data_IF_473075586951
#
_entry.id   IF_473075586951
#
_cell.length_a   1.000
_cell.length_b   1.000
_cell.length_c   1.000
_cell.angle_alpha   90.00
_cell.angle_beta   90.00
_cell.angle_gamma   90.00
#
_symmetry.space_group_name_H-M   'P 1'
#
loop_
_entity.id
_entity.type
_entity.pdbx_description
1 polymer ?
#
# COMPACT_ATOMS: atom_id res chain seq x y z
N UNK A 1 25.22 9.25 14.09
CA UNK A 1 24.88 10.50 13.88
C UNK A 1 23.46 10.76 14.61
N UNK A 2 23.39 11.73 15.65
CA UNK A 2 22.44 11.79 16.74
C UNK A 2 20.72 12.63 15.89
N UNK A 3 19.99 11.43 16.23
CA UNK A 3 18.70 11.02 15.43
C UNK A 3 17.44 12.81 15.79
N UNK A 4 18.33 13.57 16.62
CA UNK A 4 17.77 15.01 17.30
C UNK A 4 18.52 16.20 16.13
N UNK A 5 19.25 16.12 15.62
CA UNK A 5 20.10 17.21 14.77
C UNK A 5 19.04 17.72 13.16
N UNK A 6 17.59 16.76 12.93
CA UNK A 6 16.89 16.51 11.86
C UNK A 6 15.73 17.88 12.37
N UNK A 7 15.76 18.38 13.51
CA UNK A 7 14.42 19.07 13.99
C UNK A 7 14.22 20.48 14.32
N UNK A 8 15.16 21.17 13.69
CA UNK A 8 15.17 22.72 14.24
C UNK A 8 15.70 23.56 13.03
N UNK A 9 15.48 23.00 11.53
CA UNK A 9 15.32 23.49 10.62
C UNK A 9 13.93 24.33 9.98
N UNK A 10 13.93 26.10 10.61
CA UNK A 10 12.64 26.72 10.20
C UNK A 10 12.36 25.84 8.87
N UNK A 11 10.95 25.87 8.53
CA UNK A 11 10.20 25.57 7.47
C UNK A 11 10.34 27.04 6.54
N UNK A 12 11.63 27.19 5.72
CA UNK A 12 11.62 27.90 4.07
C UNK A 12 10.64 27.19 3.51
N UNK A 13 10.05 28.09 2.74
CA UNK A 13 9.44 27.78 1.83
C UNK A 13 10.16 26.40 1.05
N UNK A 14 9.14 25.06 0.93
CA UNK A 14 10.62 23.82 0.62
C UNK A 14 10.66 24.21 -1.10
N UNK A 15 12.10 24.24 -1.23
CA UNK A 15 13.13 24.55 -2.71
C UNK A 15 12.17 23.94 -3.52
N UNK A 16 12.01 24.41 -4.87
CA UNK A 16 11.29 23.15 -5.99
C UNK A 16 12.36 21.76 -5.89
N UNK A 17 11.91 21.06 -5.74
CA UNK A 17 12.27 19.53 -5.69
C UNK A 17 12.75 19.22 -7.05
N UNK A 18 14.08 19.41 -7.19
CA UNK A 18 14.87 19.60 -8.51
C UNK A 18 14.97 18.38 -8.98
N UNK A 19 14.86 17.59 -9.87
CA UNK A 19 15.19 16.60 -10.68
C UNK A 19 16.73 15.72 -10.07
N UNK A 20 17.25 16.76 -10.05
CA UNK A 20 19.24 16.67 -9.63
C UNK A 20 19.15 15.86 -7.92
N UNK A 21 18.13 16.64 -7.18
CA UNK A 21 18.03 16.38 -5.29
C UNK A 21 16.98 14.76 -5.51
N UNK A 22 15.98 14.62 -6.18
CA UNK A 22 15.63 13.40 -6.32
C UNK A 22 16.51 11.92 -6.85
N UNK A 23 17.11 12.67 -7.82
CA UNK A 23 18.28 11.22 -7.91
C UNK A 23 19.26 11.35 -7.17
N UNK A 24 20.04 12.24 -6.34
CA UNK A 24 20.59 12.37 -5.32
C UNK A 24 20.23 11.27 -4.13
N UNK A 25 19.18 11.83 -3.58
CA UNK A 25 18.35 10.77 -3.13
C UNK A 25 17.59 9.37 -3.36
N UNK A 26 17.34 9.05 -4.50
CA UNK A 26 17.48 7.76 -4.75
C UNK A 26 19.00 6.75 -4.63
N UNK A 27 20.30 7.67 -4.96
CA UNK A 27 21.11 7.26 -4.96
C UNK A 27 21.62 7.16 -3.40
N UNK A 28 21.60 7.69 -2.83
CA UNK A 28 21.54 7.60 -0.85
C UNK A 28 20.30 6.44 -0.39
N UNK A 29 19.25 6.77 -1.06
CA UNK A 29 18.53 5.14 -0.13
C UNK A 29 19.30 4.20 -0.73
N UNK A 30 19.27 3.74 -2.19
CA UNK A 30 20.04 2.31 -2.88
C UNK A 30 21.08 2.22 -2.07
N UNK A 31 22.18 2.82 -1.44
CA UNK A 31 23.21 2.37 -0.54
C UNK A 31 23.08 2.27 0.41
N UNK A 32 21.91 2.45 1.47
CA UNK A 32 21.66 2.26 2.48
C UNK A 32 20.62 0.90 2.92
N UNK A 33 20.12 0.56 1.44
CA UNK A 33 19.69 -0.70 1.23
C UNK A 33 20.35 -1.99 1.49
N UNK A 34 20.33 -2.98 2.07
CA UNK A 34 20.82 -4.26 2.09
C UNK A 34 21.59 -5.13 1.23
N UNK A 35 23.19 -4.88 0.69
CA UNK A 35 23.50 -5.91 -0.08
C UNK A 35 22.97 -7.06 -0.56
N UNK A 36 22.19 -7.67 0.42
CA UNK A 36 21.38 -9.01 -0.15
C UNK A 36 20.31 -9.12 0.12
N UNK A 37 19.98 -7.76 0.08
CA UNK A 37 18.39 -7.20 -0.54
C UNK A 37 18.20 -7.73 -2.00
N UNK A 38 17.03 -8.62 -2.02
CA UNK A 38 16.42 -8.90 -3.23
C UNK A 38 14.93 -8.29 -3.27
N UNK A 39 14.35 -7.34 -4.65
CA UNK A 39 13.39 -6.79 -4.14
C UNK A 39 11.72 -7.86 -4.83
N UNK A 40 12.57 -8.73 -5.83
CA UNK A 40 11.90 -9.80 -6.07
C UNK A 40 11.95 -11.29 -5.34
N UNK A 41 12.69 -11.36 -4.64
CA UNK A 41 12.34 -12.15 -3.83
C UNK A 41 11.10 -11.76 -2.36
N UNK A 42 11.55 -10.43 -2.17
CA UNK A 42 10.70 -9.61 -0.95
C UNK A 42 9.16 -9.91 -1.91
N UNK A 43 9.30 -9.49 -2.81
CA UNK A 43 7.53 -9.71 -3.51
C UNK A 43 7.29 -10.75 -3.48
N UNK A 44 7.38 -11.72 -4.15
CA UNK A 44 7.28 -13.33 -3.79
C UNK A 44 6.96 -13.85 -2.43
N UNK A 45 7.86 -13.17 -1.48
CA UNK A 45 7.50 -13.89 0.07
C UNK A 45 6.23 -13.13 0.89
N UNK A 46 5.85 -11.54 -0.09
CA UNK A 46 4.60 -11.51 0.54
C UNK A 46 3.63 -11.88 -0.25
N UNK A 47 3.50 -12.60 -1.28
CA UNK A 47 2.42 -13.31 -2.37
C UNK A 47 2.84 -14.92 -1.86
N UNK A 48 3.72 -15.40 -1.71
CA UNK A 48 3.69 -16.82 -0.90
C UNK A 48 2.66 -16.85 0.45
N UNK A 49 2.89 -16.03 0.96
CA UNK A 49 2.52 -15.85 2.59
C UNK A 49 1.12 -15.45 2.46
N UNK A 50 0.56 -14.58 1.62
CA UNK A 50 -1.26 -14.25 1.42
C UNK A 50 -1.72 -15.72 0.70
N UNK A 51 -1.03 -16.34 -0.69
CA UNK A 51 -1.73 -17.59 -1.26
C UNK A 51 -1.58 -18.78 0.23
N UNK A 52 -0.42 -18.60 0.52
CA UNK A 52 -0.52 -19.58 1.68
C UNK A 52 -1.72 -19.41 2.75
N UNK A 53 -2.30 -18.10 3.15
CA UNK A 53 -3.47 -17.48 4.07
C UNK A 53 -4.72 -17.73 3.38
N UNK A 54 -4.84 -17.38 2.26
CA UNK A 54 -5.85 -17.84 1.21
C UNK A 54 -6.35 -19.13 1.45
N UNK A 55 -4.93 -20.27 0.98
CA UNK A 55 -5.24 -21.60 1.00
C UNK A 55 -5.56 -22.19 2.22
N UNK A 56 -5.24 -21.74 3.16
CA UNK A 56 -5.40 -22.03 4.79
C UNK A 56 -6.79 -21.67 5.36
N UNK A 57 -7.55 -20.42 4.38
CA UNK A 57 -8.74 -20.27 4.58
C UNK A 57 -9.69 -21.33 3.92
N UNK A 58 -9.38 -21.15 2.49
CA UNK A 58 -10.13 -22.43 1.99
C UNK A 58 -10.39 -23.46 2.21
N UNK A 59 -9.46 -24.37 2.95
CA UNK A 59 -8.91 -25.82 3.81
C UNK A 59 -9.95 -25.66 5.07
N UNK A 60 -10.49 -24.83 5.42
CA UNK A 60 -11.33 -24.68 6.43
C UNK A 60 -12.94 -24.74 5.77
N UNK A 61 -12.97 -24.42 4.71
CA UNK A 61 -13.92 -24.89 3.99
C UNK A 61 -14.97 -26.10 4.54
N UNK A 62 -16.28 -26.26 4.62
CA UNK A 62 -17.05 -27.63 5.27
C UNK A 62 -17.53 -27.89 4.28
N UNK A 63 -18.18 -27.16 3.35
CA UNK A 63 -19.27 -27.44 1.83
C UNK A 63 -18.87 -26.47 0.67
N UNK A 64 -19.15 -26.85 -0.12
CA UNK A 64 -19.45 -26.03 -1.28
C UNK A 64 -20.07 -24.79 -1.09
N UNK A 65 -19.34 -23.49 -1.26
CA UNK A 65 -19.73 -22.11 -0.82
C UNK A 65 -21.03 -21.94 -1.54
N UNK A 66 -22.01 -21.38 -0.67
CA UNK A 66 -23.44 -20.81 -1.45
C UNK A 66 -23.08 -19.63 -1.79
N UNK A 67 -24.05 -18.91 -2.49
CA UNK A 67 -23.98 -17.89 -3.39
C UNK A 67 -24.12 -16.48 -2.50
N UNK A 68 -25.21 -16.83 -1.24
CA UNK A 68 -24.78 -15.39 -0.42
C UNK A 68 -24.09 -15.75 0.42
N UNK A 69 -23.54 -16.79 0.57
CA UNK A 69 -21.59 -16.44 1.41
C UNK A 69 -20.59 -15.31 1.32
N UNK A 70 -20.90 -15.77 -0.47
CA UNK A 70 -19.79 -14.71 -1.43
C UNK A 70 -20.80 -13.09 -1.09
N UNK A 71 -21.50 -12.79 -0.31
CA UNK A 71 -22.04 -11.61 -0.04
C UNK A 71 -21.08 -11.13 1.18
N UNK A 72 -20.65 -11.62 1.97
CA UNK A 72 -19.45 -11.11 2.94
C UNK A 72 -18.18 -10.61 2.30
N UNK A 73 -17.77 -11.03 1.29
CA UNK A 73 -16.68 -10.25 0.12
C UNK A 73 -17.28 -8.88 0.18
N UNK A 74 -18.02 -8.11 -0.02
CA UNK A 74 -18.21 -6.97 -0.61
C UNK A 74 -18.46 -6.05 0.66
N UNK A 75 -18.41 -6.17 1.73
CA UNK A 75 -17.93 -5.28 2.86
C UNK A 75 -17.22 -5.23 3.06
N UNK A 76 -16.35 -6.36 3.40
CA UNK A 76 -14.74 -6.27 3.41
C UNK A 76 -14.67 -5.38 2.69
N UNK A 77 -14.42 -5.66 1.07
CA UNK A 77 -13.91 -4.59 0.17
C UNK A 77 -14.10 -3.65 0.45
N UNK A 78 -15.49 -2.68 0.94
CA UNK A 78 -15.66 -1.68 1.05
C UNK A 78 -15.26 -1.11 2.26
N UNK A 79 -14.70 -2.11 3.18
CA UNK A 79 -14.09 -1.62 4.65
C UNK A 79 -12.53 -1.12 4.26
N UNK A 80 -11.91 -2.05 3.77
CA UNK A 80 -10.12 -2.01 3.22
C UNK A 80 -10.89 -0.91 2.45
N UNK A 81 -11.39 -0.66 1.58
CA UNK A 81 -10.99 0.65 0.88
C UNK A 81 -11.26 1.91 1.52
N UNK A 82 -11.66 1.94 2.70
CA UNK A 82 -11.93 2.92 3.71
C UNK A 82 -10.73 3.29 4.58
N UNK A 83 -10.33 1.78 5.35
CA UNK A 83 -8.98 1.82 5.98
C UNK A 83 -7.86 1.91 5.13
N UNK A 84 -8.03 2.17 3.68
CA UNK A 84 -6.43 2.32 2.96
C UNK A 84 -6.98 3.80 2.92
N UNK A 85 -7.83 4.51 2.75
CA UNK A 85 -8.19 6.14 2.84
C UNK A 85 -7.36 6.64 4.05
N UNK A 86 -8.05 6.33 4.90
CA UNK A 86 -7.97 6.95 6.07
C UNK A 86 -6.29 6.78 6.78
N UNK A 87 -6.33 5.43 6.32
CA UNK A 87 -4.55 4.72 6.79
C UNK A 87 -3.76 5.42 5.95
N UNK A 88 -3.85 5.86 4.79
CA UNK A 88 -2.90 6.71 3.94
C UNK A 88 -3.01 8.12 4.68
N UNK A 89 -4.00 8.65 4.24
CA UNK A 89 -4.03 9.81 5.08
C UNK A 89 -3.70 10.32 6.17
N UNK A 90 -3.51 8.97 7.04
CA UNK A 90 -2.92 9.44 8.29
C UNK A 90 -1.42 8.91 8.43
N UNK A 91 -1.02 8.79 7.47
CA UNK A 91 0.48 8.51 7.32
C UNK A 91 1.29 9.75 6.30
N UNK A 92 0.45 10.72 6.00
CA UNK A 92 0.81 12.15 5.88
C UNK A 92 0.89 13.40 6.58
N UNK A 93 0.63 12.69 8.50
CA UNK A 93 0.93 13.90 9.48
C UNK A 93 1.27 13.06 10.64
N UNK A 94 2.67 13.83 11.14
CA UNK A 94 3.23 12.82 11.82
C UNK A 94 2.75 12.78 12.98
N UNK A 95 2.60 11.49 13.40
CA UNK A 95 1.81 10.86 14.59
C UNK A 95 2.70 11.08 16.05
N UNK A 96 2.11 10.99 17.09
CA UNK A 96 2.52 11.28 17.92
C UNK A 96 3.50 10.19 19.16
N UNK A 97 3.56 8.60 18.74
CA UNK A 97 4.33 7.58 18.63
C UNK A 97 5.08 6.83 18.17
N UNK A 98 5.70 6.23 18.60
CA UNK A 98 7.44 5.90 17.60
C UNK A 98 6.41 5.05 16.33
N UNK A 99 5.74 4.02 16.35
CA UNK A 99 5.23 3.83 15.10
C UNK A 99 4.90 4.67 13.82
N UNK A 100 3.55 5.66 14.86
CA UNK A 100 3.25 6.49 13.67
C UNK A 100 4.06 7.19 12.92
N UNK A 101 5.46 7.76 14.04
CA UNK A 101 6.60 8.54 13.26
C UNK A 101 6.87 7.65 12.48
N UNK A 102 7.45 6.48 12.74
CA UNK A 102 8.12 5.66 11.46
C UNK A 102 7.62 5.37 10.11
N UNK A 103 6.32 5.10 10.49
CA UNK A 103 5.13 5.08 9.44
C UNK A 103 5.24 6.74 8.40
N UNK A 104 5.26 7.47 8.90
CA UNK A 104 5.22 8.45 8.66
C UNK A 104 6.82 9.38 7.66
N UNK A 105 7.90 8.59 8.32
CA UNK A 105 8.89 8.64 7.63
C UNK A 105 9.27 8.10 6.73
N UNK A 106 8.76 6.66 6.78
CA UNK A 106 8.84 5.83 5.11
C UNK A 106 7.95 6.48 4.50
N UNK A 107 6.77 6.81 4.50
CA UNK A 107 5.83 7.56 3.73
C UNK A 107 6.36 8.84 2.95
N UNK A 108 5.91 9.69 3.73
CA UNK A 108 5.99 10.92 3.58
C UNK A 108 7.24 11.58 3.12
N UNK A 109 8.20 11.10 3.85
CA UNK A 109 9.82 11.63 3.98
C UNK A 109 10.49 10.58 2.86
N UNK A 110 10.16 9.37 2.81
CA UNK A 110 10.87 8.33 2.16
C UNK A 110 10.14 8.36 0.92
N UNK A 111 9.07 7.77 0.38
CA UNK A 111 8.20 7.66 -0.33
C UNK A 111 7.80 8.61 -0.96
N UNK A 112 7.50 9.03 -1.13
CA UNK A 112 7.01 10.59 -1.72
C UNK A 112 8.13 11.67 -2.42
N UNK A 113 9.27 11.58 -1.20
CA UNK A 113 10.95 11.89 -1.84
C UNK A 113 11.18 11.45 -3.01
N UNK A 114 11.23 9.48 -2.80
CA UNK A 114 11.89 8.75 -3.93
C UNK A 114 11.04 9.09 -5.30
N UNK A 115 9.98 9.18 -5.10
CA UNK A 115 8.81 9.22 -6.46
C UNK A 115 8.38 10.41 -6.13
N UNK A 116 8.11 10.99 -7.98
CA UNK A 116 7.42 12.56 -7.57
C UNK A 116 6.16 12.14 -9.12
N UNK A 117 5.90 13.18 -8.77
CA UNK A 117 4.38 12.95 -10.05
C UNK A 117 5.34 12.77 -11.56
N UNK A 118 6.10 13.67 -11.55
CA UNK A 118 7.15 13.40 -12.66
C UNK A 118 8.38 12.42 -13.14
N UNK A 119 8.25 11.80 -11.84
CA UNK A 119 9.52 10.66 -11.71
C UNK A 119 8.95 9.46 -11.14
N UNK A 120 7.88 9.02 -11.18
CA UNK A 120 7.61 7.93 -10.73
C UNK A 120 7.84 6.17 -10.77
N UNK A 121 8.54 6.15 -11.81
CA UNK A 121 8.96 4.89 -12.48
C UNK A 121 9.91 4.18 -11.13
N UNK A 122 10.28 3.51 -11.20
CA UNK A 122 11.34 2.34 -10.58
C UNK A 122 11.98 1.98 -12.11
N UNK A 123 13.43 2.12 -11.30
CA UNK A 123 14.90 2.31 -11.89
C UNK A 123 15.76 0.99 -12.00
N UNK A 124 15.75 0.22 -10.89
CA UNK A 124 16.49 -1.08 -10.09
C UNK A 124 15.59 -2.03 -9.31
N UNK A 125 15.38 -2.98 -9.66
CA UNK A 125 15.31 -4.08 -8.97
C UNK A 125 15.07 -3.92 -7.12
N UNK A 126 16.22 -3.01 -6.71
CA UNK A 126 16.19 -2.59 -5.09
C UNK A 126 14.79 -1.66 -4.59
N UNK A 127 14.75 -0.52 -5.41
CA UNK A 127 13.49 0.43 -5.82
C UNK A 127 12.06 -0.37 -5.19
N UNK A 128 12.12 -1.87 -5.15
CA UNK A 128 11.30 -2.48 -4.80
C UNK A 128 10.91 -2.47 -3.20
N UNK A 129 12.30 -2.27 -2.35
CA UNK A 129 12.23 -1.88 -0.90
C UNK A 129 11.27 -0.90 -0.37
N UNK A 130 10.78 0.16 -1.37
CA UNK A 130 10.40 1.25 -1.12
C UNK A 130 8.99 1.35 -1.09
N UNK A 131 8.56 0.49 -2.45
CA UNK A 131 7.20 0.10 -2.89
C UNK A 131 6.54 -1.00 -1.82
N UNK A 132 7.26 -2.00 -1.71
CA UNK A 132 6.57 -3.15 -1.12
C UNK A 132 6.26 -2.84 0.48
N UNK A 133 5.31 -2.81 1.58
CA UNK A 133 5.37 -3.31 2.68
C UNK A 133 6.21 -4.23 3.27
N UNK A 134 6.77 -4.17 4.04
CA UNK A 134 7.96 -5.06 5.20
C UNK A 134 6.60 -6.28 4.75
N UNK A 135 7.33 -7.54 4.75
CA UNK A 135 6.40 -9.03 4.34
C UNK A 135 5.80 -8.89 5.49
N UNK A 136 6.45 -8.65 7.17
CA UNK A 136 5.59 -9.28 7.88
C UNK A 136 4.13 -8.60 7.93
N UNK A 137 4.34 -6.80 7.37
CA UNK A 137 2.78 -6.58 7.73
C UNK A 137 1.40 -7.10 6.91
N UNK A 138 1.66 -8.29 6.38
CA UNK A 138 0.78 -9.67 5.74
C UNK A 138 0.44 -9.69 6.85
N UNK A 139 1.11 -10.21 8.13
CA UNK A 139 0.65 -11.21 9.18
C UNK A 139 -0.03 -10.32 9.99
N UNK A 140 0.90 -9.54 10.10
CA UNK A 140 -0.28 -7.81 11.23
C UNK A 140 -1.52 -7.82 10.61
N UNK A 141 -1.44 -7.33 9.35
CA UNK A 141 -3.23 -7.11 8.69
C UNK A 141 -4.04 -8.17 8.89
N UNK A 142 -3.22 -9.53 8.54
CA UNK A 142 -4.02 -10.68 8.57
C UNK A 142 -4.86 -10.51 9.70
N UNK A 143 -3.69 -10.93 11.10
CA UNK A 143 -4.40 -10.78 12.58
C UNK A 143 -5.09 -9.71 13.34
N UNK A 144 -4.97 -8.12 12.39
CA UNK A 144 -6.22 -7.53 12.54
C UNK A 144 -7.53 -7.86 11.93
N UNK A 145 -7.79 -8.71 10.78
CA UNK A 145 -9.13 -9.46 10.36
C UNK A 145 -9.26 -10.28 11.66
N UNK A 146 -8.61 -11.01 12.35
CA UNK A 146 -9.36 -12.42 12.88
C UNK A 146 -10.29 -11.97 13.77
N UNK A 147 -10.39 -11.06 14.98
CA UNK A 147 -11.39 -10.57 15.42
C UNK A 147 -12.89 -10.66 14.42
N UNK A 148 -12.93 -10.13 13.93
CA UNK A 148 -14.61 -9.73 12.94
C UNK A 148 -14.05 -11.26 11.86
N UNK A 149 -13.32 -12.32 11.87
CA UNK A 149 -13.44 -13.19 10.71
C UNK A 149 -14.12 -14.63 11.68
N UNK A 150 -13.39 -14.31 13.08
CA UNK A 150 -14.33 -15.56 13.93
C UNK A 150 -15.81 -15.36 14.72
N UNK A 151 -16.25 -13.71 14.43
CA UNK A 151 -17.13 -13.33 14.63
C UNK A 151 -18.40 -13.71 13.77
N UNK A 152 -17.95 -13.49 12.15
CA UNK A 152 -18.47 -14.73 10.97
C UNK A 152 -18.61 -15.62 11.29
N UNK A 153 -17.71 -16.32 11.77
CA UNK A 153 -17.33 -17.55 11.42
C UNK A 153 -18.65 -18.22 12.62
N UNK A 154 -18.67 -17.33 14.01
CA UNK A 154 -19.76 -18.10 14.97
C UNK A 154 -21.20 -17.65 14.76
N UNK A 155 -21.62 -16.54 14.06
CA UNK A 155 -22.94 -15.91 13.99
C UNK A 155 -23.30 -16.55 12.62
N UNK A 156 -22.57 -16.51 11.60
CA UNK A 156 -23.15 -16.79 10.21
C UNK A 156 -22.89 -18.21 9.95
N UNK A 157 -21.42 -18.47 9.30
CA UNK A 157 -20.87 -19.84 8.93
C UNK A 157 -19.20 -19.77 8.85
N UNK A 158 -18.76 -20.96 8.91
CA UNK A 158 -17.10 -21.11 8.72
C UNK A 158 -17.04 -20.83 7.75
N UNK A 159 -17.52 -21.00 6.39
CA UNK A 159 -17.27 -20.79 4.90
C UNK A 159 -17.74 -19.53 4.81
N UNK A 160 -18.64 -18.36 4.88
CA UNK A 160 -18.55 -17.05 5.06
C UNK A 160 -17.36 -16.57 5.91
N UNK A 161 -16.50 -17.23 6.53
CA UNK A 161 -15.76 -16.63 7.48
C UNK A 161 -14.59 -17.08 6.92
N UNK A 162 -14.37 -18.39 5.97
CA UNK A 162 -13.05 -18.51 5.31
C UNK A 162 -13.00 -17.80 3.85
N UNK A 163 -14.58 -17.07 3.94
CA UNK A 163 -14.56 -16.18 2.37
C UNK A 163 -13.78 -15.13 2.62
N UNK A 164 -14.42 -14.13 4.18
CA UNK A 164 -14.05 -13.55 4.51
C UNK A 164 -12.84 -13.05 4.77
N UNK A 165 -12.06 -13.92 4.88
CA UNK A 165 -10.16 -13.78 5.10
C UNK A 165 -9.92 -14.00 4.07
N UNK A 166 -10.35 -14.99 3.32
CA UNK A 166 -9.70 -14.88 1.65
C UNK A 166 -9.99 -13.38 0.80
N UNK A 167 -10.91 -13.03 1.24
CA UNK A 167 -11.14 -11.11 0.39
C UNK A 167 -10.21 -10.22 1.45
N UNK A 168 -10.29 -10.31 2.78
CA UNK A 168 -9.27 -9.69 3.57
C UNK A 168 -7.70 -9.59 2.80
N UNK A 169 -7.41 -10.99 2.91
CA UNK A 169 -6.12 -10.92 2.52
C UNK A 169 -5.30 -10.80 0.86
N UNK A 170 -6.83 -11.60 0.04
CA UNK A 170 -7.08 -10.90 -1.48
C UNK A 170 -6.65 -9.56 -1.53
N UNK A 171 -7.54 -8.80 -1.04
CA UNK A 171 -7.53 -6.95 -1.57
C UNK A 171 -6.16 -6.47 -0.94
N UNK A 172 -5.45 -7.44 0.38
CA UNK A 172 -4.40 -6.78 0.40
C UNK A 172 -3.12 -6.84 -0.42
N UNK A 173 -3.07 -8.16 -0.98
CA UNK A 173 -2.23 -8.65 -2.58
C UNK A 173 -3.07 -8.11 -3.81
N UNK A 174 -4.07 -7.69 -3.58
CA UNK A 174 -4.13 -6.64 -4.47
C UNK A 174 -3.50 -5.20 -4.93
N UNK A 175 -3.73 -4.53 -3.30
CA UNK A 175 -3.25 -3.57 -3.09
C UNK A 175 -1.82 -3.48 -3.48
N UNK A 176 -1.04 -4.51 -3.46
CA UNK A 176 0.52 -4.77 -3.00
C UNK A 176 1.08 -4.53 -5.08
N UNK A 177 -0.10 -5.40 -5.27
CA UNK A 177 0.14 -5.36 -6.62
C UNK A 177 -0.22 -4.21 -7.37
N UNK A 178 -1.22 -3.28 -7.26
CA UNK A 178 -1.65 -2.34 -7.99
C UNK A 178 -0.69 -1.09 -7.24
N UNK A 179 -0.17 -0.66 -6.30
CA UNK A 179 1.05 -0.13 -6.10
C UNK A 179 2.02 -0.70 -6.96
N UNK A 180 2.78 -1.80 -7.20
CA UNK A 180 3.74 -2.21 -8.10
C UNK A 180 3.87 -1.57 -9.38
N UNK A 181 2.39 -1.88 -9.80
CA UNK A 181 1.98 -1.51 -11.14
C UNK A 181 2.01 -0.24 -11.20
N UNK A 182 1.54 1.02 -10.09
CA UNK A 182 1.70 2.42 -10.45
C UNK A 182 2.91 2.83 -10.53
N UNK A 183 4.23 2.22 -10.41
CA UNK A 183 5.58 2.49 -10.39
C UNK A 183 6.36 1.64 -11.73
N UNK A 184 5.55 0.89 -12.09
CA UNK A 184 6.36 0.29 -13.33
C UNK A 184 6.68 0.31 -13.93
N UNK A 185 8.05 0.39 -14.95
CA UNK A 185 9.05 2.04 -16.13
C UNK A 185 7.43 1.85 -17.35
N UNK A 186 7.29 3.02 -17.68
CA UNK A 186 6.45 3.62 -18.60
C UNK A 186 6.16 2.42 -20.08
N UNK A 187 7.55 1.75 -20.40
CA UNK A 187 7.34 0.88 -21.06
C UNK A 187 6.75 -0.31 -20.83
N UNK A 188 6.62 -0.75 -19.47
CA UNK A 188 6.12 -2.33 -19.22
C UNK A 188 4.34 -1.98 -19.65
N UNK A 189 4.07 -3.45 -20.55
CA UNK A 189 2.31 -3.64 -20.85
C UNK A 189 1.64 -3.53 -20.05
N UNK A 190 1.85 -4.33 -18.89
CA UNK A 190 1.07 -3.63 -17.76
C UNK A 190 0.12 -2.89 -16.96
N UNK A 191 1.74 -1.73 -17.00
CA UNK A 191 1.23 -0.14 -17.00
C UNK A 191 0.00 0.56 -18.16
N UNK A 192 0.08 -0.15 -18.89
CA UNK A 192 -0.80 0.39 -20.13
C UNK A 192 -2.32 -0.23 -20.39
N UNK A 193 -2.73 -1.36 -19.22
CA UNK A 193 -3.81 -2.16 -19.15
C UNK A 193 -5.09 -1.10 -18.99
N UNK A 194 -6.14 -0.92 -19.33
CA UNK A 194 -7.03 -0.17 -18.72
C UNK A 194 -7.45 -0.72 -17.39
N UNK A 195 -7.49 0.95 -16.35
CA UNK A 195 -7.40 0.48 -14.98
C UNK A 195 -6.35 0.47 -14.43
N UNK A 196 -5.27 -0.16 -14.59
CA UNK A 196 -4.21 -0.29 -14.28
C UNK A 196 -3.29 1.34 -14.75
N UNK A 197 -3.27 1.29 -15.98
CA UNK A 197 -3.25 2.80 -16.21
C UNK A 197 -3.97 4.03 -15.34
N UNK A 198 -5.22 3.94 -15.53
CA UNK A 198 -5.97 5.14 -14.86
C UNK A 198 -5.19 4.91 -13.55
N UNK A 199 -5.17 4.02 -12.48
CA UNK A 199 -4.63 3.52 -10.83
C UNK A 199 -3.53 4.40 -10.94
N UNK A 200 -2.38 4.22 -11.95
CA UNK A 200 -1.03 4.73 -12.11
C UNK A 200 -1.35 5.93 -11.88
N UNK A 201 -1.72 6.90 -13.03
CA UNK A 201 -2.12 8.66 -13.55
C UNK A 201 -2.90 8.94 -11.56
N UNK A 202 -3.61 8.30 -11.40
CA UNK A 202 -4.12 8.75 -9.88
C UNK A 202 -3.41 9.02 -9.05
N UNK A 203 -2.43 7.58 -9.01
CA UNK A 203 -1.22 7.32 -7.54
C UNK A 203 -0.26 8.68 -8.10
N UNK A 204 0.13 8.62 -9.24
CA UNK A 204 1.19 9.63 -9.39
C UNK A 204 0.46 11.21 -9.47
N UNK A 205 -0.30 11.08 -9.30
CA UNK A 205 -1.46 12.52 -9.29
C UNK A 205 -0.84 12.95 -7.61
N UNK A 206 -1.45 11.93 -6.49
CA UNK A 206 -1.27 11.93 -5.11
C UNK A 206 0.38 12.20 -4.92
N UNK A 207 1.46 11.81 -5.96
CA UNK A 207 3.21 12.09 -5.77
C UNK A 207 2.84 13.53 -5.82
N UNK A 208 1.91 14.52 -6.06
CA UNK A 208 2.40 15.74 -6.23
C UNK A 208 2.60 16.20 -5.04
N UNK A 209 3.48 17.26 -4.56
CA UNK A 209 3.50 17.78 -3.31
C UNK A 209 1.82 18.61 -2.92
N UNK A 210 1.60 19.33 -3.89
CA UNK A 210 0.13 20.29 -3.74
C UNK A 210 -0.87 19.46 -3.65
N UNK A 211 -1.03 18.54 -3.67
CA UNK A 211 -2.19 17.56 -3.66
C UNK A 211 -1.88 16.18 -2.60
N UNK A 212 -0.87 15.56 -2.55
CA UNK A 212 -0.20 14.50 -1.79
C UNK A 212 -0.70 14.46 -0.10
N UNK A 213 -1.48 15.76 0.14
CA UNK A 213 -1.77 15.94 1.93
C UNK A 213 -3.89 15.50 2.24
N UNK A 214 -3.99 15.59 0.51
CA UNK A 214 -5.79 15.79 0.39
C UNK A 214 -6.45 15.10 -0.55
N UNK A 215 -5.61 14.77 -1.59
CA UNK A 215 -6.22 13.86 -2.61
C UNK A 215 -5.60 12.45 -2.91
N UNK A 216 -6.28 11.57 -3.64
CA UNK A 216 -5.84 10.45 -4.17
C UNK A 216 -5.72 9.49 -3.21
N UNK A 217 -6.13 9.36 -2.13
CA UNK A 217 -5.51 8.54 -0.78
C UNK A 217 -5.41 6.63 -1.29
N UNK A 218 -6.47 6.32 -1.88
CA UNK A 218 -6.73 5.06 -2.50
C UNK A 218 -6.18 4.66 -3.84
N UNK A 219 -5.38 3.17 -3.61
CA UNK A 219 -4.49 3.06 -4.42
C UNK A 219 -5.02 1.34 -5.08
N UNK A 220 -5.86 0.40 -4.39
CA UNK A 220 -6.62 -0.32 -4.90
C UNK A 220 -7.75 -0.03 -5.89
N UNK A 221 -9.27 0.96 -5.43
CA UNK A 221 -10.18 1.42 -6.45
C UNK A 221 -10.59 2.60 -5.92
N UNK A 222 -10.70 3.73 -5.96
CA UNK A 222 -10.86 5.42 -5.64
C UNK A 222 -11.68 5.43 -5.29
N UNK A 223 -12.60 4.39 -4.55
CA UNK A 223 -13.94 4.92 -4.28
C UNK A 223 -14.00 5.80 -2.64
N UNK A 224 -13.46 5.52 -2.37
CA UNK A 224 -13.40 6.18 -0.54
C UNK A 224 -12.83 7.51 -0.92
N UNK A 225 -11.88 7.93 -1.83
CA UNK A 225 -11.55 8.96 -2.69
C UNK A 225 -12.79 9.99 -3.20
N UNK A 226 -13.74 8.97 -4.31
CA UNK A 226 -15.06 9.38 -5.09
C UNK A 226 -15.95 10.05 -4.03
N UNK A 227 -16.56 9.29 -2.86
CA UNK A 227 -17.05 9.62 -1.90
C UNK A 227 -16.71 10.84 -1.03
N UNK A 228 -16.00 11.34 -0.43
CA UNK A 228 -15.49 11.99 -0.10
C UNK A 228 -14.63 13.49 -0.71
N UNK A 229 -15.02 13.08 -1.73
CA UNK A 229 -14.91 14.33 -2.63
C UNK A 229 -13.29 14.63 -2.78
N UNK A 230 -12.08 13.79 -2.26
CA UNK A 230 -10.67 14.04 -2.45
C UNK A 230 -10.19 13.24 -3.83
N UNK A 231 -10.77 12.99 -4.83
CA UNK A 231 -10.76 12.10 -6.34
C UNK A 231 -10.21 13.46 -7.57
N UNK A 232 -8.89 13.15 -7.45
CA UNK A 232 -8.22 14.45 -8.71
C UNK A 232 -7.34 13.72 -9.42
N UNK A 233 -7.42 14.65 -10.59
CA UNK A 233 -7.12 14.03 -11.89
C UNK A 233 -5.17 13.74 -12.05
#
# INVERSE_FOLDING_TARGET
>A
MNPQDITQAPLAAAAPVTVAATESFRAEFRQAVPADYNGIRHGLTILGIGLLGIAAALACLRAPVQAWEWAVALPVVLIWNWLEWLGHRALHTPGRGALARALYTRHTLTHHRFFTRQAGALRDSRDLKIVFFPWFAILVLAAMALPAVLLIGLLVSVNAAAVAFAAWVGIYLVFEFMHLCAHLPEGAWLARVPGIAAMRRHHLAHHDPRLMMQANMNFTLPLADWLAGTRQP
#
